data_IF_940927269534
#
_entry.id   IF_940927269534
#
_cell.length_a   1.000
_cell.length_b   1.000
_cell.length_c   1.000
_cell.angle_alpha   90.00
_cell.angle_beta   90.00
_cell.angle_gamma   90.00
#
_symmetry.space_group_name_H-M   'P 1'
#
loop_
_entity.id
_entity.type
_entity.pdbx_description
1 polymer ?
#
# COMPACT_ATOMS: atom_id res chain seq x y z
N UNK A 1 -4.78 -10.36 -1.93
CA UNK A 1 -4.14 -9.37 -3.33
C UNK A 1 -5.22 -9.48 -4.44
N UNK A 2 -5.74 -8.20 -4.50
CA UNK A 2 -6.37 -7.93 -5.49
C UNK A 2 -5.56 -7.27 -6.40
N UNK A 3 -5.31 -8.05 -7.71
CA UNK A 3 -4.81 -7.20 -9.00
C UNK A 3 -5.57 -6.86 -9.97
N UNK A 4 -4.86 -5.82 -10.18
CA UNK A 4 -6.13 -4.50 -10.56
C UNK A 4 -4.94 -4.04 -11.86
N UNK A 5 -3.85 -4.44 -12.10
CA UNK A 5 -2.86 -4.01 -13.08
C UNK A 5 -1.39 -5.15 -13.58
N UNK A 6 -1.16 -5.29 -14.47
CA UNK A 6 -0.07 -6.02 -14.46
C UNK A 6 1.21 -4.85 -14.48
N UNK A 7 2.12 -5.41 -13.27
CA UNK A 7 3.07 -4.86 -13.34
C UNK A 7 4.02 -4.46 -14.79
N UNK A 8 4.58 -3.92 -14.97
CA UNK A 8 5.16 -3.05 -16.42
C UNK A 8 6.68 -3.36 -16.30
N UNK A 9 7.66 -4.20 -17.65
CA UNK A 9 9.01 -4.85 -17.39
C UNK A 9 9.93 -3.91 -16.94
N UNK A 10 10.91 -4.26 -16.05
CA UNK A 10 12.08 -3.51 -15.32
C UNK A 10 11.74 -2.18 -14.36
N UNK A 11 10.20 -2.22 -14.36
CA UNK A 11 10.04 -1.70 -13.09
C UNK A 11 9.89 -2.38 -11.64
N UNK A 12 10.67 -1.19 -10.70
CA UNK A 12 10.34 -1.88 -9.07
C UNK A 12 9.00 -1.82 -8.88
N UNK A 13 8.90 -2.35 -7.79
CA UNK A 13 7.52 -2.44 -6.90
C UNK A 13 7.54 -1.13 -5.79
N UNK A 14 6.58 -0.56 -5.28
CA UNK A 14 6.53 0.26 -4.69
C UNK A 14 4.78 0.16 -3.68
N UNK A 15 5.04 -0.55 -2.30
CA UNK A 15 4.09 -0.91 -1.36
C UNK A 15 4.36 0.12 -0.35
N UNK A 16 2.88 1.05 -0.77
CA UNK A 16 2.12 2.23 0.46
C UNK A 16 0.98 1.84 1.37
N UNK A 17 1.30 2.21 2.47
CA UNK A 17 0.40 2.22 3.76
C UNK A 17 -0.70 3.05 3.18
N UNK A 18 -2.38 3.82 3.63
CA UNK A 18 -2.84 4.25 3.59
C UNK A 18 -2.79 4.85 4.75
N UNK A 19 -3.26 4.92 6.23
CA UNK A 19 -3.88 5.43 7.36
C UNK A 19 -2.29 5.75 7.88
N UNK A 20 -2.14 7.48 8.03
CA UNK A 20 -0.90 8.06 8.49
C UNK A 20 0.03 8.13 6.65
N UNK A 21 -0.49 7.73 5.86
CA UNK A 21 0.45 7.81 4.71
C UNK A 21 0.14 8.41 3.65
N UNK A 22 -1.05 8.55 3.76
CA UNK A 22 -1.38 8.29 2.29
C UNK A 22 -2.87 9.95 2.66
N UNK A 23 -3.46 9.05 3.70
CA UNK A 23 -4.76 9.99 4.19
C UNK A 23 -4.83 10.34 6.23
N UNK A 24 -5.51 11.11 6.78
CA UNK A 24 -5.70 11.53 7.87
C UNK A 24 -6.78 10.99 8.13
N UNK A 25 -6.91 9.62 9.37
CA UNK A 25 -8.16 8.93 9.34
C UNK A 25 -8.45 9.67 11.25
N UNK A 26 -7.83 10.23 11.68
CA UNK A 26 -8.29 10.88 13.13
C UNK A 26 -9.15 12.06 12.96
N UNK A 27 -9.01 12.87 11.75
CA UNK A 27 -10.03 14.00 11.78
C UNK A 27 -10.76 13.41 10.82
N UNK A 28 -12.03 14.43 11.33
CA UNK A 28 -13.84 14.61 10.19
C UNK A 28 -13.63 15.80 9.56
N UNK A 29 -13.99 14.96 8.13
CA UNK A 29 -14.26 16.28 7.45
C UNK A 29 -15.78 15.93 6.93
N UNK A 30 -15.82 17.04 5.78
CA UNK A 30 -17.14 16.92 5.13
C UNK A 30 -16.99 16.37 3.37
N UNK A 31 -15.27 16.17 3.24
CA UNK A 31 -14.74 15.78 1.89
C UNK A 31 -13.41 15.23 2.10
N UNK A 32 -13.87 14.24 2.14
CA UNK A 32 -12.67 13.13 1.62
C UNK A 32 -11.01 13.62 1.28
N UNK A 33 -11.46 14.74 0.65
CA UNK A 33 -10.38 15.71 0.07
C UNK A 33 -9.71 15.93 0.77
N UNK A 34 -10.69 16.70 1.79
CA UNK A 34 -9.77 17.75 3.11
C UNK A 34 -9.00 16.22 3.88
N UNK A 35 -9.13 15.33 3.88
CA UNK A 35 -8.09 14.49 4.81
C UNK A 35 -7.07 14.12 3.72
N UNK A 36 -7.00 14.20 2.53
CA UNK A 36 -5.24 13.93 2.01
C UNK A 36 -4.22 14.43 1.80
N UNK A 37 -3.31 13.81 2.09
CA UNK A 37 -2.07 13.78 2.15
C UNK A 37 -1.81 15.28 1.28
N UNK A 38 -1.26 16.12 1.42
CA UNK A 38 -0.35 17.21 0.43
C UNK A 38 0.40 16.33 -0.76
N UNK A 39 -0.42 17.02 -2.12
CA UNK A 39 0.70 16.58 -2.92
C UNK A 39 0.64 14.81 -2.92
N UNK A 40 -0.50 14.16 -2.68
CA UNK A 40 -0.71 12.42 -2.99
C UNK A 40 -0.39 12.17 -4.53
N UNK A 41 -1.37 13.25 -5.65
CA UNK A 41 -1.43 12.22 -6.70
C UNK A 41 -0.24 13.01 -7.50
N UNK A 42 0.24 13.86 -7.42
CA UNK A 42 1.68 14.38 -7.60
C UNK A 42 2.83 13.37 -7.15
N UNK A 43 3.00 13.06 -6.07
CA UNK A 43 3.49 12.10 -5.64
C UNK A 43 3.54 10.50 -6.46
N UNK A 44 2.17 9.86 -6.01
CA UNK A 44 1.94 9.20 -7.28
C UNK A 44 2.22 9.30 -8.56
N UNK A 45 2.31 10.22 -9.60
CA UNK A 45 2.48 10.46 -10.65
C UNK A 45 3.83 10.25 -10.69
N UNK A 46 4.65 10.81 -9.79
CA UNK A 46 6.49 10.64 -10.01
C UNK A 46 6.85 9.64 -9.57
N UNK A 47 6.33 9.14 -8.54
CA UNK A 47 6.65 7.16 -8.05
C UNK A 47 6.17 6.54 -9.75
N UNK A 48 5.05 6.53 -10.06
CA UNK A 48 4.64 5.87 -11.12
C UNK A 48 5.75 6.42 -12.49
N UNK A 49 6.28 6.71 -12.69
CA UNK A 49 7.64 7.03 -13.59
C UNK A 49 8.72 5.76 -13.68
N UNK A 50 8.98 5.61 -11.99
CA UNK A 50 9.92 4.59 -11.03
C UNK A 50 9.49 3.29 -10.68
N UNK A 51 8.46 3.17 -10.68
CA UNK A 51 7.54 2.09 -9.56
C UNK A 51 6.33 1.50 -10.33
N UNK A 52 5.53 0.51 -10.02
CA UNK A 52 4.80 -0.15 -10.33
C UNK A 52 4.17 0.06 -8.42
N UNK A 53 2.97 0.89 -8.63
CA UNK A 53 2.59 0.98 -7.16
C UNK A 53 1.81 0.05 -6.60
N UNK A 54 1.37 -0.95 -5.73
CA UNK A 54 0.65 -1.43 -4.62
C UNK A 54 0.37 -0.95 -3.39
N UNK A 55 -1.04 -0.79 -2.90
CA UNK A 55 -1.83 -0.67 -1.72
C UNK A 55 -1.52 -1.83 -1.05
N UNK A 56 -1.22 -1.37 0.14
CA UNK A 56 -1.59 -2.43 1.32
C UNK A 56 -1.86 -1.59 2.70
N UNK A 57 -3.35 -2.10 3.38
CA UNK A 57 -3.79 -1.58 4.39
C UNK A 57 -3.94 -2.79 5.61
N UNK A 58 -3.83 -2.57 6.88
CA UNK A 58 -4.64 -3.10 7.98
C UNK A 58 -5.90 -2.99 8.19
N UNK A 59 -6.92 -2.39 6.94
CA UNK A 59 -8.32 -2.71 7.14
C UNK A 59 -9.25 -3.44 6.37
N UNK A 60 -10.02 -3.64 5.99
CA UNK A 60 -10.70 -4.93 5.17
C UNK A 60 -10.66 -3.95 3.74
N UNK A 61 -10.57 -5.34 2.94
CA UNK A 61 -10.60 -4.77 1.12
C UNK A 61 -11.72 -3.46 1.17
N UNK A 62 -12.67 -4.23 1.57
CA UNK A 62 -14.03 -3.27 1.24
C UNK A 62 -14.01 -2.03 1.52
N UNK A 63 -12.97 -1.42 2.54
CA UNK A 63 -12.51 0.01 3.10
C UNK A 63 -11.79 0.42 2.30
N UNK A 64 -10.48 -0.65 2.17
CA UNK A 64 -9.14 0.00 1.06
C UNK A 64 -10.13 0.43 -0.14
N UNK A 65 -11.14 -0.28 -0.92
CA UNK A 65 -11.32 0.18 -2.32
C UNK A 65 -12.27 1.41 -2.06
N UNK A 66 -13.23 1.57 -1.31
CA UNK A 66 -14.26 2.65 -1.07
C UNK A 66 -12.79 4.10 -0.46
N UNK A 67 -11.46 3.66 0.34
CA UNK A 67 -10.62 5.22 0.88
C UNK A 67 -9.95 5.29 -0.84
N UNK A 68 -9.58 4.67 -1.37
CA UNK A 68 -8.68 4.72 -2.69
C UNK A 68 -9.82 5.15 -3.98
N UNK A 69 -10.97 4.99 -3.93
CA UNK A 69 -11.99 5.55 -4.71
C UNK A 69 -12.31 6.96 -4.32
N UNK A 70 -12.58 7.25 -3.22
CA UNK A 70 -12.85 8.67 -2.76
C UNK A 70 -11.61 9.86 -2.44
N UNK A 71 -10.41 8.82 -2.67
CA UNK A 71 -9.09 9.76 -2.79
C UNK A 71 -9.20 10.23 -4.26
N UNK A 72 -9.61 9.50 -5.13
CA UNK A 72 -9.60 9.50 -6.56
C UNK A 72 -8.32 8.70 -7.16
N UNK A 73 -7.83 7.60 -5.99
CA UNK A 73 -6.30 6.98 -6.41
C UNK A 73 -6.58 6.29 -7.41
N UNK A 74 -7.78 5.22 -7.32
CA UNK A 74 -8.19 4.15 -8.31
C UNK A 74 -7.99 4.85 -9.68
N UNK A 75 -8.82 5.99 -10.30
CA UNK A 75 -9.71 6.69 -11.31
C UNK A 75 -8.42 7.42 -11.78
N UNK A 76 -7.35 7.72 -11.56
CA UNK A 76 -6.57 8.26 -11.96
C UNK A 76 -5.75 8.37 -13.45
N UNK A 77 -5.61 9.33 -13.75
CA UNK A 77 -4.91 9.09 -15.78
C UNK A 77 -3.74 9.02 -15.53
N UNK A 78 -3.36 9.26 -14.46
CA UNK A 78 -1.72 9.64 -14.52
C UNK A 78 -0.59 8.54 -14.43
N UNK A 79 -1.35 7.65 -13.67
CA UNK A 79 -1.01 6.54 -12.98
C UNK A 79 -1.66 5.03 -12.66
N UNK A 80 -1.32 3.98 -12.36
CA UNK A 80 -1.88 3.24 -12.26
C UNK A 80 -1.37 2.13 -11.14
N UNK A 81 -2.43 1.26 -10.08
CA UNK A 81 -2.01 0.62 -9.17
C UNK A 81 -2.58 -0.66 -9.55
N UNK A 82 -1.25 -1.68 -9.57
CA UNK A 82 -0.65 -2.95 -9.46
C UNK A 82 -2.03 -3.93 -8.60
N UNK A 83 -2.40 -3.62 -7.40
CA UNK A 83 -2.59 -4.30 -6.68
C UNK A 83 -3.22 -3.86 -5.33
N UNK A 84 -3.88 -4.31 -4.84
CA UNK A 84 -4.49 -3.93 -3.45
C UNK A 84 -4.49 -5.26 -2.34
N UNK A 85 -4.05 -4.96 -1.35
CA UNK A 85 -3.79 -6.05 -0.06
C UNK A 85 -4.27 -5.19 1.47
N UNK A 86 -5.41 -6.21 1.94
CA UNK A 86 -5.96 -5.86 3.13
C UNK A 86 -5.34 -6.53 4.10
N UNK A 87 -5.74 -6.34 5.67
CA UNK A 87 -5.57 -7.36 6.75
C UNK A 87 -5.58 -8.79 7.00
N UNK A 88 -6.14 -9.37 5.34
CA UNK A 88 -6.24 -10.84 5.60
C UNK A 88 -5.01 -11.18 5.13
N UNK A 89 -3.86 -10.46 4.28
CA UNK A 89 -2.49 -10.59 3.81
C UNK A 89 -1.68 -10.76 4.65
N UNK A 90 -1.68 -10.15 6.25
CA UNK A 90 -1.04 -9.51 7.28
C UNK A 90 -0.88 -11.04 7.97
N UNK A 91 0.11 -11.21 8.50
CA UNK A 91 0.67 -12.08 10.05
C UNK A 91 0.69 -11.59 11.16
N UNK A 92 0.29 -12.40 12.57
CA UNK A 92 0.54 -12.51 13.36
C UNK A 92 2.02 -13.02 14.27
N UNK A 93 2.80 -12.05 14.24
CA UNK A 93 4.37 -12.98 14.71
C UNK A 93 4.49 -12.50 16.25
N UNK A 94 5.54 -13.81 16.75
CA UNK A 94 5.85 -13.28 18.53
C UNK A 94 7.29 -13.39 17.89
N UNK A 95 7.49 -12.12 18.52
CA UNK A 95 8.50 -11.27 19.00
C UNK A 95 9.29 -11.59 20.58
N UNK A 96 10.09 -11.97 20.65
CA UNK A 96 10.92 -11.72 22.12
C UNK A 96 10.85 -10.39 22.76
N UNK A 97 11.25 -9.09 21.85
CA UNK A 97 11.15 -7.34 21.94
C UNK A 97 10.14 -6.75 22.08
N UNK A 98 9.07 -7.64 21.30
CA UNK A 98 7.79 -6.65 20.71
C UNK A 98 6.56 -7.37 21.13
N UNK A 99 6.59 -8.80 21.76
CA UNK A 99 5.81 -9.64 21.97
C UNK A 99 4.74 -10.02 20.72
N UNK A 100 3.42 -10.15 21.09
CA UNK A 100 2.61 -10.49 19.27
C UNK A 100 2.12 -9.11 18.75
N UNK A 101 2.50 -9.08 17.87
CA UNK A 101 1.81 -7.76 16.68
C UNK A 101 1.46 -8.43 15.43
N UNK A 102 1.25 -7.53 14.84
CA UNK A 102 0.82 -8.00 13.13
C UNK A 102 1.74 -7.23 12.39
N UNK A 103 1.95 -7.85 11.27
CA UNK A 103 3.01 -7.36 10.02
C UNK A 103 2.91 -7.70 8.91
N UNK A 104 2.98 -6.90 7.84
CA UNK A 104 2.77 -7.20 6.44
C UNK A 104 3.98 -7.89 5.72
N UNK A 105 3.90 -9.40 5.78
CA UNK A 105 4.92 -10.31 5.36
C UNK A 105 5.10 -9.92 3.56
N UNK A 106 6.40 -9.26 2.88
CA UNK A 106 6.46 -8.78 1.62
C UNK A 106 6.82 -10.03 0.75
N UNK A 107 7.36 -11.39 1.79
CA UNK A 107 7.57 -12.78 0.41
C UNK A 107 6.13 -12.96 -0.15
N UNK A 108 5.02 -12.44 0.23
CA UNK A 108 3.30 -12.63 -0.30
C UNK A 108 3.80 -12.06 -1.85
N UNK A 109 4.52 -10.50 -1.56
CA UNK A 109 4.48 -9.90 -2.76
C UNK A 109 5.74 -10.23 -3.76
N UNK A 110 6.80 -10.64 -3.27
CA UNK A 110 8.05 -11.72 -4.01
C UNK A 110 7.32 -12.72 -4.94
N UNK A 111 6.63 -13.45 -3.78
CA UNK A 111 5.96 -15.11 -4.70
C UNK A 111 5.55 -15.06 -5.64
N UNK A 112 4.64 -13.50 -5.93
CA UNK A 112 3.93 -13.24 -6.93
C UNK A 112 4.48 -12.29 -7.86
N UNK A 113 5.44 -11.69 -7.64
CA UNK A 113 6.37 -11.12 -8.35
C UNK A 113 7.99 -11.07 -8.50
N UNK A 114 8.12 -12.60 -9.08
CA UNK A 114 9.84 -12.51 -8.72
C UNK A 114 10.67 -12.19 -9.35
N UNK A 115 10.42 -11.30 -10.34
CA UNK A 115 11.90 -10.37 -11.10
C UNK A 115 11.40 -8.99 -10.49
N UNK A 116 10.68 -8.61 -9.40
CA UNK A 116 10.62 -7.05 -9.31
C UNK A 116 11.40 -7.04 -7.89
N UNK A 117 12.49 -5.97 -7.86
CA UNK A 117 13.04 -5.14 -6.73
C UNK A 117 12.00 -4.47 -5.76
N UNK A 118 11.38 -4.93 -5.15
CA UNK A 118 10.40 -4.32 -4.06
C UNK A 118 10.93 -2.90 -3.07
N UNK A 119 10.30 -1.80 -2.80
CA UNK A 119 10.70 -0.96 -2.15
C UNK A 119 9.57 -0.53 -1.85
N UNK A 120 9.99 -0.41 0.08
CA UNK A 120 8.50 -0.14 0.71
C UNK A 120 8.76 1.24 1.28
N UNK A 121 7.43 2.35 1.52
CA UNK A 121 7.34 3.43 2.28
C UNK A 121 6.69 2.69 3.03
N UNK A 122 7.12 2.59 4.49
CA UNK A 122 5.77 2.32 5.57
C UNK A 122 5.69 3.47 6.38
N UNK A 123 4.58 4.04 6.78
CA UNK A 123 4.03 4.24 8.29
C UNK A 123 2.89 3.26 8.95
N UNK A 124 3.12 3.18 10.40
CA UNK A 124 2.42 2.56 11.24
C UNK A 124 2.58 1.53 11.62
N UNK A 125 2.85 0.48 10.81
CA UNK A 125 2.71 -1.32 11.06
C UNK A 125 4.36 -1.47 10.71
N UNK A 126 4.69 -2.60 11.68
CA UNK A 126 6.28 -3.27 11.61
C UNK A 126 6.19 -4.20 10.15
N UNK A 127 7.10 -3.65 9.56
CA UNK A 127 7.38 -4.88 8.31
C UNK A 127 8.97 -5.35 8.53
N UNK A 128 8.36 -6.94 8.28
CA UNK A 128 9.50 -7.96 8.79
C UNK A 128 9.60 -8.15 7.27
N UNK A 129 10.97 -8.62 6.76
CA UNK A 129 11.54 -9.38 5.77
C UNK A 129 11.82 -10.68 6.36
N UNK A 130 11.06 -11.81 6.08
CA UNK A 130 11.49 -12.86 6.56
C UNK A 130 11.61 -13.68 5.49
N UNK A 131 13.29 -14.52 5.25
CA UNK A 131 13.60 -15.50 4.53
C UNK A 131 13.22 -16.56 4.81
N UNK A 132 12.21 -16.84 4.05
CA UNK A 132 11.43 -18.36 3.54
C UNK A 132 12.09 -19.00 3.12
#
# INVERSE_FOLDING_TARGET
>A
MHTLNPPREGKRLLVLDIDYTLFDHRSSAENPHELMRPYLHEFLTAAYAEYDIIIWSATSMKWVEVKMKELGVLNNPDYKITALLDHLAMISVQSQSHGVFDCKPLGLIWGKFPESNTVILVDSVEVEVFDF
#
